data_IF_024524419487
#
_entry.id   IF_024524419487
#
_cell.length_a   1.000
_cell.length_b   1.000
_cell.length_c   1.000
_cell.angle_alpha   90.00
_cell.angle_beta   90.00
_cell.angle_gamma   90.00
#
_symmetry.space_group_name_H-M   'P 1'
#
loop_
_entity.id
_entity.type
_entity.pdbx_description
1 polymer ?
#
# COMPACT_ATOMS: atom_id res chain seq x y z
N UNK A 1 -7.15 -1.04 -3.57
CA UNK A 1 -6.60 -1.50 -2.71
C UNK A 1 -6.87 -2.23 -2.32
N UNK A 2 -6.28 -3.31 -1.85
CA UNK A 2 -6.60 -4.53 -1.29
C UNK A 2 -5.54 -5.11 -0.26
N UNK A 3 -5.77 -5.93 0.38
CA UNK A 3 -5.22 -6.90 1.58
C UNK A 3 -5.33 -8.15 0.95
N UNK A 4 -4.25 -8.30 0.52
CA UNK A 4 -3.91 -9.71 0.43
C UNK A 4 -3.22 -11.36 1.58
N UNK A 5 -3.97 -11.74 1.92
CA UNK A 5 -3.28 -12.88 2.64
C UNK A 5 -2.56 -13.74 2.09
N UNK A 6 -1.58 -14.96 2.79
CA UNK A 6 -0.58 -15.89 2.06
C UNK A 6 -1.37 -17.06 1.47
N UNK A 7 -2.27 -16.91 1.41
CA UNK A 7 -3.64 -18.06 0.70
C UNK A 7 -3.99 -17.41 -0.04
N UNK A 8 -4.00 -16.19 -0.37
CA UNK A 8 -4.77 -15.41 -1.76
C UNK A 8 -5.61 -14.93 -1.48
N UNK A 9 -6.34 -14.79 -0.66
CA UNK A 9 -7.62 -13.87 0.02
C UNK A 9 -7.72 -12.77 -0.28
N UNK A 10 -8.65 -11.93 -0.70
CA UNK A 10 -8.26 -10.83 -1.23
C UNK A 10 -9.77 -9.74 -0.14
N UNK A 11 -9.53 -8.91 0.52
CA UNK A 11 -10.09 -7.82 1.32
C UNK A 11 -9.94 -6.48 1.01
N UNK A 12 -11.13 -6.04 0.18
CA UNK A 12 -10.74 -4.83 -0.83
C UNK A 12 -11.44 -3.63 0.58
N UNK A 13 -9.79 -2.91 0.78
CA UNK A 13 -10.15 -1.86 2.00
C UNK A 13 -10.26 -0.62 1.24
N UNK A 14 -9.79 -0.09 0.31
CA UNK A 14 -10.11 1.14 -0.52
C UNK A 14 -10.57 1.38 -2.12
N UNK A 15 -11.04 2.14 -2.49
CA UNK A 15 -10.81 2.36 -4.05
C UNK A 15 -10.48 4.11 -4.17
N UNK A 16 -9.55 3.98 -5.02
CA UNK A 16 -8.67 5.23 -5.35
C UNK A 16 -9.89 6.02 -5.87
N UNK A 17 -10.49 7.41 -5.80
CA UNK A 17 -10.94 8.37 -6.39
C UNK A 17 -10.05 9.19 -7.20
N UNK A 18 -9.77 10.51 -7.21
CA UNK A 18 -9.16 11.33 -7.53
C UNK A 18 -8.50 12.41 -6.43
N UNK A 19 -7.16 13.29 -7.41
CA UNK A 19 -6.81 13.84 -6.14
C UNK A 19 -6.23 13.63 -4.88
N UNK A 20 -5.97 12.45 -4.64
CA UNK A 20 -5.48 11.50 -3.26
C UNK A 20 -6.98 11.40 -2.48
N UNK A 21 -8.44 11.38 -2.74
CA UNK A 21 -8.75 11.16 -1.79
C UNK A 21 -9.55 9.33 -2.44
N UNK A 22 -10.09 9.07 -1.56
CA UNK A 22 -10.84 7.62 -1.37
C UNK A 22 -11.87 7.39 -1.48
N UNK A 23 -12.77 6.17 -1.44
CA UNK A 23 -13.64 5.27 -1.09
C UNK A 23 -13.53 4.47 -0.08
N UNK A 24 -14.18 4.24 0.92
CA UNK A 24 -13.97 3.35 2.03
C UNK A 24 -14.70 2.37 1.42
N UNK A 25 -13.96 0.94 1.32
CA UNK A 25 -14.71 -0.56 1.23
C UNK A 25 -14.31 -1.63 1.89
N UNK A 26 -13.93 -0.85 3.43
CA UNK A 26 -14.14 -2.01 4.34
C UNK A 26 -15.37 -2.53 5.04
N UNK A 27 -16.08 -1.68 4.80
CA UNK A 27 -17.67 -2.60 5.12
C UNK A 27 -17.45 -3.13 6.84
N UNK A 28 -16.85 -2.15 7.63
CA UNK A 28 -16.88 -2.90 8.90
C UNK A 28 -15.33 -3.81 9.16
N UNK A 29 -14.60 -3.90 8.27
CA UNK A 29 -13.44 -4.52 8.41
C UNK A 29 -12.33 -4.00 9.23
N UNK A 30 -11.60 -4.32 10.27
CA UNK A 30 -10.58 -3.68 10.95
C UNK A 30 -9.80 -4.32 11.41
N UNK A 31 -8.40 -4.29 11.76
CA UNK A 31 -7.14 -4.67 11.66
C UNK A 31 -6.68 -4.32 12.84
N UNK A 32 -6.05 -4.99 13.98
CA UNK A 32 -5.77 -4.80 15.18
C UNK A 32 -4.47 -5.48 15.54
N UNK A 33 -3.16 -5.09 16.03
CA UNK A 33 -2.26 -5.24 16.89
C UNK A 33 -2.25 -5.96 18.69
N UNK A 34 -2.11 -7.25 18.84
CA UNK A 34 -2.13 -7.49 20.31
C UNK A 34 -0.91 -7.71 20.51
N UNK A 35 -0.48 -8.43 21.98
CA UNK A 35 0.15 -8.93 22.43
C UNK A 35 0.01 -10.51 22.11
N UNK A 36 0.87 -11.50 21.92
CA UNK A 36 0.75 -12.56 21.54
C UNK A 36 0.32 -13.72 22.79
N UNK A 37 -1.26 -14.42 23.05
CA UNK A 37 -0.90 -14.95 24.02
C UNK A 37 -0.89 -16.50 24.21
N UNK A 38 -0.13 -17.33 25.40
CA UNK A 38 -0.79 -18.61 25.48
C UNK A 38 -2.08 -18.78 25.96
N UNK A 39 -1.96 -20.31 25.89
CA UNK A 39 -3.52 -21.19 26.37
C UNK A 39 -3.86 -20.51 27.53
N UNK A 40 -2.61 -20.07 28.61
CA UNK A 40 -3.31 -19.78 29.63
C UNK A 40 -3.20 -18.32 30.07
N UNK A 41 -3.52 -17.19 28.74
CA UNK A 41 -3.33 -15.74 28.86
C UNK A 41 -2.83 -15.21 28.67
N UNK A 42 -1.61 -15.46 29.26
CA UNK A 42 -0.08 -14.94 29.45
C UNK A 42 0.30 -14.39 28.02
N UNK A 43 0.62 -13.41 27.96
CA UNK A 43 1.96 -12.98 27.28
C UNK A 43 2.99 -13.76 27.15
N UNK A 44 2.77 -13.78 25.52
CA UNK A 44 4.53 -14.40 24.88
C UNK A 44 5.30 -12.83 24.47
N UNK A 45 6.65 -12.71 25.63
CA UNK A 45 7.15 -11.58 25.25
C UNK A 45 8.31 -11.51 23.78
N UNK A 46 8.13 -10.42 23.43
CA UNK A 46 8.67 -10.16 22.54
C UNK A 46 7.45 -10.38 21.13
N UNK A 47 6.68 -10.89 21.03
CA UNK A 47 5.60 -11.56 20.19
C UNK A 47 4.42 -10.52 20.32
N UNK A 48 4.14 -9.87 18.57
CA UNK A 48 2.88 -9.71 18.82
C UNK A 48 1.49 -10.23 17.68
N UNK A 49 0.46 -10.35 17.98
CA UNK A 49 -0.43 -10.77 17.00
C UNK A 49 -1.40 -9.77 15.81
N UNK A 50 -0.99 -9.89 14.68
CA UNK A 50 -1.91 -8.85 13.78
C UNK A 50 -2.78 -9.90 13.29
N UNK A 51 -4.53 -9.04 13.34
CA UNK A 51 -5.60 -9.61 13.27
C UNK A 51 -5.88 -8.79 12.16
N UNK A 52 -6.90 -9.39 11.20
CA UNK A 52 -8.16 -8.86 10.35
C UNK A 52 -9.34 -9.22 10.92
N UNK A 53 -10.36 -8.53 11.25
CA UNK A 53 -11.62 -8.57 11.70
C UNK A 53 -12.67 -8.20 10.65
N UNK A 54 -13.95 -8.57 11.10
CA UNK A 54 -14.91 -8.29 10.52
C UNK A 54 -15.42 -7.20 11.43
N UNK A 55 -16.92 -6.62 10.37
CA UNK A 55 -17.64 -5.86 11.43
C UNK A 55 -18.77 -6.28 12.89
N UNK A 56 -18.40 -7.21 12.90
CA UNK A 56 -18.79 -8.87 14.13
C UNK A 56 -17.77 -8.98 15.31
N UNK A 57 -16.18 -8.21 15.01
CA UNK A 57 -15.50 -9.22 15.69
C UNK A 57 -14.75 -10.42 15.32
N UNK A 58 -15.51 -11.59 14.44
CA UNK A 58 -14.69 -12.57 13.76
C UNK A 58 -13.54 -12.43 13.41
N UNK A 59 -12.46 -13.14 13.77
CA UNK A 59 -10.73 -13.18 13.23
C UNK A 59 -11.31 -13.93 11.58
N UNK A 60 -10.89 -12.96 10.80
CA UNK A 60 -10.85 -13.32 9.11
C UNK A 60 -9.90 -13.67 8.68
N UNK A 61 -8.12 -13.24 9.50
CA UNK A 61 -7.01 -13.78 9.12
C UNK A 61 -6.40 -13.36 10.36
N UNK A 62 -5.26 -14.25 11.03
CA UNK A 62 -4.22 -13.88 11.76
C UNK A 62 -2.92 -14.00 11.76
N UNK A 63 -2.09 -13.43 12.38
CA UNK A 63 -0.63 -13.67 12.31
C UNK A 63 0.12 -13.15 13.52
N UNK A 64 1.07 -14.31 14.24
CA UNK A 64 1.86 -14.00 15.19
C UNK A 64 2.78 -14.32 14.69
N UNK A 65 3.78 -13.25 15.08
CA UNK A 65 5.29 -12.81 14.64
C UNK A 65 6.22 -12.10 15.56
N UNK A 66 7.68 -12.11 15.87
CA UNK A 66 8.21 -11.77 16.83
C UNK A 66 8.50 -10.28 16.27
N UNK A 67 7.36 -9.43 16.97
CA UNK A 67 7.73 -8.04 16.46
C UNK A 67 9.15 -7.19 17.68
N UNK A 68 9.43 -7.93 18.86
CA UNK A 68 10.46 -7.50 19.12
C UNK A 68 12.13 -7.29 18.42
N UNK A 69 12.17 -8.27 17.54
CA UNK A 69 13.25 -8.02 16.81
C UNK A 69 13.03 -6.57 15.86
N UNK A 70 11.82 -6.40 15.42
CA UNK A 70 11.87 -5.13 14.12
C UNK A 70 12.00 -3.81 14.87
N UNK A 71 11.85 -3.74 16.64
CA UNK A 71 11.65 -2.63 17.35
C UNK A 71 13.33 -3.03 17.45
N UNK A 72 14.10 -3.89 17.93
CA UNK A 72 15.59 -3.86 18.45
C UNK A 72 16.11 -3.32 17.02
N UNK A 73 15.72 -3.86 16.28
CA UNK A 73 16.66 -3.14 14.45
C UNK A 73 16.06 -1.50 14.31
N UNK A 74 14.71 -1.41 14.80
CA UNK A 74 14.45 0.25 15.29
C UNK A 74 15.36 1.09 15.81
N UNK A 75 15.70 0.47 17.00
CA UNK A 75 16.35 1.30 18.16
C UNK A 75 18.01 1.22 17.76
N UNK A 76 18.29 0.38 17.28
CA UNK A 76 19.39 -0.19 16.71
C UNK A 76 19.85 0.98 15.77
N UNK A 77 19.24 1.60 15.04
CA UNK A 77 19.23 2.34 13.48
C UNK A 77 20.16 3.65 13.66
N UNK A 78 21.04 3.84 13.79
CA UNK A 78 22.37 4.65 13.63
C UNK A 78 22.33 5.57 12.65
N UNK A 79 21.60 5.64 11.48
CA UNK A 79 21.45 6.29 9.66
C UNK A 79 20.68 7.64 10.90
N UNK A 80 20.89 8.37 10.46
CA UNK A 80 20.26 9.90 11.01
C UNK A 80 19.29 10.32 9.80
N UNK A 81 18.05 9.36 9.85
CA UNK A 81 16.75 9.74 8.91
C UNK A 81 16.11 10.25 9.51
N UNK A 82 15.54 11.53 9.91
CA UNK A 82 14.56 12.04 10.63
C UNK A 82 12.91 11.54 10.15
N UNK A 83 12.95 10.68 9.47
CA UNK A 83 11.47 10.20 8.78
C UNK A 83 11.25 9.12 8.63
N UNK A 84 11.88 7.99 9.77
CA UNK A 84 11.92 6.56 10.25
C UNK A 84 11.22 6.64 11.21
N UNK A 85 10.11 5.89 11.21
CA UNK A 85 9.55 5.40 12.65
C UNK A 85 9.76 3.78 12.74
N UNK A 86 8.86 3.20 13.71
CA UNK A 86 8.71 2.01 13.95
C UNK A 86 8.15 1.12 12.27
N UNK A 87 6.64 1.76 11.98
CA UNK A 87 5.90 1.39 11.01
C UNK A 87 7.21 1.22 9.64
N UNK A 88 7.83 2.09 9.63
CA UNK A 88 9.43 1.70 8.35
C UNK A 88 9.68 0.27 8.27
N UNK A 89 9.78 -0.49 10.28
CA UNK A 89 10.85 -1.43 9.70
C UNK A 89 9.65 -2.88 10.42
N UNK A 90 8.78 -2.32 10.68
CA UNK A 90 7.57 -3.58 11.08
C UNK A 90 6.20 -2.88 10.31
N UNK A 91 6.05 -3.98 9.02
CA UNK A 91 5.22 -4.16 8.25
C UNK A 91 3.64 -3.97 9.11
N UNK A 92 3.31 -4.69 9.81
CA UNK A 92 1.79 -4.35 10.37
C UNK A 92 1.70 -3.49 11.33
N UNK A 93 2.90 -2.67 12.00
CA UNK A 93 2.52 -1.27 12.66
C UNK A 93 2.45 -0.35 11.44
N UNK A 94 3.03 -0.27 10.09
CA UNK A 94 3.22 0.28 8.45
C UNK A 94 1.69 0.23 8.17
N UNK A 95 1.43 -0.83 8.25
CA UNK A 95 0.38 -1.35 7.15
C UNK A 95 -1.10 -0.50 8.09
N UNK A 96 -1.16 -0.68 9.44
CA UNK A 96 -2.35 -0.41 10.40
C UNK A 96 -2.17 1.85 10.59
N UNK A 97 -1.00 1.88 10.30
CA UNK A 97 -1.13 3.12 10.34
C UNK A 97 -1.67 3.81 8.69
N UNK A 98 -0.90 2.96 7.86
CA UNK A 98 -1.23 2.98 6.24
C UNK A 98 -3.33 3.62 6.23
N UNK A 99 -3.71 2.42 6.65
CA UNK A 99 -5.01 2.21 6.08
C UNK A 99 -5.62 3.29 7.14
N UNK A 100 -5.20 4.14 8.56
CA UNK A 100 -6.00 5.22 9.05
C UNK A 100 -5.26 6.34 8.53
N UNK A 101 -4.40 6.72 8.06
CA UNK A 101 -4.06 7.59 6.97
C UNK A 101 -4.54 7.93 5.58
N UNK A 102 -5.37 6.79 4.93
CA UNK A 102 -5.60 6.53 3.91
C UNK A 102 -7.38 7.00 3.99
N UNK A 103 -7.74 6.56 5.33
CA UNK A 103 -9.35 6.54 5.79
C UNK A 103 -9.50 7.59 5.82
N UNK A 104 -8.37 8.35 6.84
CA UNK A 104 -8.79 10.22 7.10
C UNK A 104 -8.77 10.66 5.42
N UNK A 105 -8.34 10.52 4.36
CA UNK A 105 -8.58 11.10 2.88
C UNK A 105 -9.95 9.95 2.31
N UNK A 106 -11.32 9.60 3.02
CA UNK A 106 -12.02 8.67 2.23
C UNK A 106 -13.33 10.11 2.27
N UNK A 107 -13.85 9.91 1.40
CA UNK A 107 -14.95 10.95 1.40
C UNK A 107 -16.28 10.04 1.33
N UNK A 108 -17.28 11.40 1.99
CA UNK A 108 -19.05 10.15 1.90
C UNK A 108 -19.60 10.23 0.84
N UNK A 109 -19.70 10.81 -0.27
CA UNK A 109 -20.33 10.76 -1.04
C UNK A 109 -19.28 10.53 -2.72
N UNK A 110 -18.50 9.11 -2.44
CA UNK A 110 -17.50 8.99 -3.77
C UNK A 110 -17.81 9.00 -5.22
N UNK A 111 -19.49 9.19 -5.54
CA UNK A 111 -20.18 8.55 -6.94
C UNK A 111 -20.19 10.03 -7.03
N UNK A 112 -20.20 11.30 -6.69
CA UNK A 112 -20.04 12.86 -6.83
C UNK A 112 -18.63 13.45 -7.55
N UNK A 113 -17.72 12.51 -7.33
CA UNK A 113 -16.19 12.63 -7.35
C UNK A 113 -15.55 11.83 -8.52
N UNK A 114 -16.33 10.83 -8.83
CA UNK A 114 -15.96 9.95 -9.75
C UNK A 114 -15.03 9.32 -10.04
N UNK A 115 -14.13 8.43 -10.71
CA UNK A 115 -13.21 7.20 -10.35
C UNK A 115 -12.29 8.51 -11.66
N UNK A 116 -11.17 8.44 -11.03
CA UNK A 116 -9.85 9.27 -11.82
C UNK A 116 -9.80 8.07 -13.13
N UNK A 117 -10.07 8.03 -14.00
CA UNK A 117 -10.08 7.60 -15.33
C UNK A 117 -8.67 8.07 -15.54
N UNK A 118 -7.99 9.64 -15.40
CA UNK A 118 -6.51 9.48 -15.82
C UNK A 118 -5.20 8.82 -15.06
N UNK A 119 -5.80 7.42 -14.28
CA UNK A 119 -4.70 6.39 -13.82
C UNK A 119 -4.64 5.22 -14.89
N UNK A 120 -4.15 5.21 -16.12
CA UNK A 120 -3.68 4.40 -17.22
C UNK A 120 -2.28 3.33 -16.14
N UNK A 121 -2.82 1.91 -16.17
CA UNK A 121 -2.05 1.06 -15.91
C UNK A 121 -1.66 0.38 -17.14
N UNK A 122 -0.87 -0.50 -17.28
CA UNK A 122 -0.03 -1.01 -18.44
C UNK A 122 1.22 -1.77 -18.19
N UNK A 123 0.61 -3.70 -18.47
CA UNK A 123 1.77 -4.04 -18.07
C UNK A 123 2.86 -4.23 -19.70
N UNK A 124 4.26 -4.57 -18.92
CA UNK A 124 5.77 -4.65 -19.85
C UNK A 124 4.88 -5.93 -20.79
N UNK A 125 5.53 -5.28 -22.30
CA UNK A 125 4.95 -5.60 -23.52
C UNK A 125 3.67 -5.38 -24.08
N UNK A 126 2.43 -4.69 -23.55
CA UNK A 126 1.55 -4.66 -23.86
C UNK A 126 1.62 -2.65 -24.57
N UNK A 127 1.00 -2.42 -25.33
CA UNK A 127 1.49 -1.42 -26.40
C UNK A 127 0.68 -0.16 -25.55
N UNK A 128 1.70 1.32 -25.56
CA UNK A 128 1.74 2.22 -24.68
C UNK A 128 0.05 2.60 -25.30
N UNK A 129 -0.44 2.89 -24.34
CA UNK A 129 -1.81 3.40 -24.75
C UNK A 129 -2.04 5.17 -24.85
N UNK A 130 -0.77 5.93 -24.26
CA UNK A 130 -0.56 7.26 -24.28
C UNK A 130 0.52 7.61 -24.25
N UNK A 131 0.93 8.60 -25.45
CA UNK A 131 2.62 8.97 -25.21
C UNK A 131 2.66 9.95 -23.60
N UNK A 132 3.68 9.68 -22.64
CA UNK A 132 3.61 10.39 -21.70
C UNK A 132 5.28 9.93 -21.01
N UNK A 133 5.05 10.46 -19.83
CA UNK A 133 6.01 9.88 -18.81
C UNK A 133 5.33 8.51 -17.82
N UNK A 134 6.02 7.10 -17.35
CA UNK A 134 5.66 6.44 -17.15
C UNK A 134 6.60 5.81 -15.99
N UNK A 135 5.86 5.75 -14.33
CA UNK A 135 6.15 5.32 -13.54
C UNK A 135 6.16 3.64 -13.13
N UNK A 136 7.02 2.99 -12.98
CA UNK A 136 7.25 1.53 -12.16
C UNK A 136 5.79 1.59 -11.23
N UNK A 137 4.86 0.94 -11.21
CA UNK A 137 3.98 1.05 -10.09
C UNK A 137 4.22 0.98 -8.70
N UNK A 138 5.21 -0.13 -8.57
CA UNK A 138 5.90 -0.21 -7.31
C UNK A 138 7.24 0.31 -6.95
N UNK A 139 7.61 1.29 -7.76
CA UNK A 139 8.85 2.15 -7.87
C UNK A 139 8.77 3.42 -8.50
N UNK A 140 8.63 4.32 -7.39
CA UNK A 140 8.91 5.51 -7.69
C UNK A 140 9.76 6.22 -8.17
N UNK A 141 11.15 5.65 -8.37
CA UNK A 141 12.55 5.95 -9.20
C UNK A 141 12.35 5.81 -10.12
N UNK A 142 12.15 4.38 -10.90
CA UNK A 142 11.99 4.08 -12.24
C UNK A 142 11.01 4.74 -13.36
N UNK A 143 11.52 6.05 -13.97
CA UNK A 143 10.63 6.74 -14.83
C UNK A 143 11.27 6.66 -16.56
N UNK A 144 10.21 6.46 -17.25
CA UNK A 144 10.44 6.35 -18.63
C UNK A 144 9.46 7.31 -19.42
N UNK A 145 9.61 8.33 -20.25
CA UNK A 145 8.89 8.28 -21.46
C UNK A 145 8.92 7.70 -22.90
N UNK A 146 7.27 6.91 -23.37
CA UNK A 146 6.90 5.97 -23.30
C UNK A 146 6.26 7.08 -24.43
N UNK A 147 6.24 6.41 -25.86
CA UNK A 147 5.12 6.80 -26.83
C UNK A 147 4.34 5.44 -26.96
N UNK A 148 3.34 6.49 -28.04
CA UNK A 148 1.65 5.93 -27.72
C UNK A 148 2.31 5.25 -28.86
N UNK A 149 1.81 3.49 -29.11
CA UNK A 149 1.90 2.33 -29.81
C UNK A 149 3.14 1.98 -29.46
N UNK A 150 4.17 2.49 -28.93
CA UNK A 150 5.12 1.39 -28.30
C UNK A 150 5.12 0.65 -27.62
N UNK A 151 5.77 -0.66 -27.34
CA UNK A 151 5.39 -1.55 -26.45
C UNK A 151 5.93 -1.37 -25.15
N UNK A 152 5.33 -1.55 -24.30
CA UNK A 152 6.14 -1.15 -22.84
C UNK A 152 7.28 -1.69 -22.06
N UNK A 153 8.22 -1.37 -22.22
CA UNK A 153 9.74 -1.75 -21.67
C UNK A 153 9.29 -2.80 -20.51
N UNK A 154 10.29 -3.44 -20.42
CA UNK A 154 11.01 -4.19 -18.89
C UNK A 154 11.83 -3.24 -17.84
N UNK A 155 11.67 -3.10 -17.03
CA UNK A 155 12.59 -2.21 -16.01
C UNK A 155 13.37 -2.99 -15.07
N UNK A 156 14.82 -2.82 -14.71
CA UNK A 156 15.41 -3.58 -14.05
C UNK A 156 15.46 -5.07 -14.93
N UNK A 157 15.63 -5.27 -16.13
CA UNK A 157 15.16 -7.15 -16.06
C UNK A 157 14.62 -7.73 -16.12
N UNK A 158 13.20 -6.82 -15.26
CA UNK A 158 11.76 -7.88 -14.75
C UNK A 158 10.65 -6.73 -15.42
N UNK A 159 9.88 -8.22 -15.69
CA UNK A 159 8.34 -7.45 -16.07
C UNK A 159 7.26 -6.49 -14.62
N UNK A 160 7.11 -5.33 -15.27
CA UNK A 160 6.76 -4.41 -14.39
C UNK A 160 5.13 -3.90 -14.45
N UNK A 161 4.44 -3.09 -13.94
CA UNK A 161 3.14 -2.83 -14.23
C UNK A 161 3.07 -1.20 -14.10
N UNK A 162 4.08 -0.66 -15.10
CA UNK A 162 3.58 1.02 -15.55
C UNK A 162 2.50 1.48 -15.34
N UNK A 163 2.23 3.13 -14.77
CA UNK A 163 1.44 3.73 -14.15
C UNK A 163 1.53 5.22 -14.95
N UNK A 164 0.81 5.58 -15.83
CA UNK A 164 0.90 6.87 -16.59
C UNK A 164 0.69 8.00 -15.44
N UNK A 165 1.14 9.04 -15.28
CA UNK A 165 0.91 9.99 -14.33
C UNK A 165 0.46 11.29 -15.67
N UNK A 166 -0.93 11.68 -14.92
CA UNK A 166 -1.20 13.51 -15.28
C UNK A 166 0.28 14.35 -15.24
N UNK A 167 0.50 15.07 -15.97
CA UNK A 167 1.42 16.31 -15.49
C UNK A 167 0.62 17.12 -14.28
N UNK A 168 -0.56 17.01 -14.37
CA UNK A 168 -1.29 17.58 -13.10
C UNK A 168 -1.13 17.23 -11.41
N UNK A 169 -0.21 15.84 -11.59
CA UNK A 169 -0.06 15.27 -10.53
C UNK A 169 1.39 14.67 -10.27
N UNK A 170 2.86 15.50 -10.48
CA UNK A 170 3.80 15.48 -10.76
C UNK A 170 4.48 16.60 -10.51
N UNK A 171 5.05 17.06 -9.68
CA UNK A 171 5.62 18.32 -9.49
C UNK A 171 6.76 18.35 -10.58
N UNK A 172 6.55 19.67 -11.65
CA UNK A 172 7.31 20.02 -12.66
C UNK A 172 8.90 19.35 -12.50
N UNK A 173 9.64 19.82 -11.91
CA UNK A 173 10.65 18.99 -11.41
C UNK A 173 11.41 17.52 -11.26
N UNK A 174 10.32 16.88 -11.17
CA UNK A 174 10.63 15.30 -11.90
C UNK A 174 10.23 14.97 -13.44
N UNK A 175 9.96 16.20 -14.25
CA UNK A 175 9.77 15.74 -15.80
C UNK A 175 11.03 16.18 -16.69
N UNK A 176 11.61 16.85 -15.40
CA UNK A 176 13.47 17.43 -16.12
C UNK A 176 14.54 16.13 -15.79
#
# INVERSE_FOLDING_TARGET
MKFLTPENKEYKLFRYLKKALFEDLRDGLHMELVPTEKKDGSAVPGYSTFRLLNSRDEILHEVSYHAQFFVDLYLGDFTASVDRDLGTWDFFVGLMRGVEEIASKCVENPELIGPDLDRIRVPTGATCPKTGFWLVADLFDDKKRIEEGKPMPSSLGRDVVWEWLSVDIVPPEFFL
#
